data_IF_785830079711
#
_entry.id   IF_785830079711
#
_cell.length_a   1.000
_cell.length_b   1.000
_cell.length_c   1.000
_cell.angle_alpha   90.00
_cell.angle_beta   90.00
_cell.angle_gamma   90.00
#
_symmetry.space_group_name_H-M   'P 1'
#
loop_
_entity.id
_entity.type
_entity.pdbx_description
1 polymer ?
#
# COMPACT_ATOMS: atom_id res chain seq x y z
N UNK A 1 -23.36 -6.04 -3.86
CA UNK A 1 -22.90 -4.77 -4.27
C UNK A 1 -21.52 -4.81 -4.30
N UNK A 2 -21.11 -4.73 -5.51
CA UNK A 2 -18.93 -4.64 -5.56
C UNK A 2 -18.87 -3.37 -4.01
N UNK A 3 -17.56 -3.95 -3.62
CA UNK A 3 -16.61 -2.60 -3.13
C UNK A 3 -15.66 -2.28 -3.40
N UNK A 4 -15.97 -0.84 -4.03
CA UNK A 4 -14.85 -0.17 -4.80
C UNK A 4 -13.93 -0.29 -4.43
N UNK A 5 -12.51 -1.14 -5.36
CA UNK A 5 -11.12 -1.10 -4.89
C UNK A 5 -10.51 -0.06 -5.16
N UNK A 6 -9.81 0.17 -3.79
CA UNK A 6 -9.24 1.83 -4.10
C UNK A 6 -7.71 1.56 -4.24
N UNK A 7 -6.92 1.72 -5.04
CA UNK A 7 -5.95 1.60 -5.77
C UNK A 7 -4.82 2.63 -4.88
N UNK A 8 -3.53 2.49 -4.77
CA UNK A 8 -2.76 3.50 -4.27
C UNK A 8 -3.07 4.59 -5.35
N UNK A 9 -2.42 6.10 -5.37
CA UNK A 9 -2.17 6.95 -6.55
C UNK A 9 -1.56 7.46 -6.15
N UNK A 10 -0.23 8.27 -6.53
CA UNK A 10 0.93 9.38 -6.75
C UNK A 10 0.54 10.53 -5.72
N UNK A 11 1.46 10.58 -4.79
CA UNK A 11 0.78 11.68 -3.80
C UNK A 11 -0.07 11.49 -2.61
N UNK A 12 -0.27 10.07 -2.73
CA UNK A 12 -1.38 10.27 -1.43
C UNK A 12 -0.47 9.36 -0.26
N UNK A 13 -0.73 9.47 0.58
CA UNK A 13 -0.44 9.14 2.06
C UNK A 13 -1.15 8.00 2.69
N UNK A 14 -0.33 6.92 3.09
CA UNK A 14 -1.09 5.66 3.58
C UNK A 14 -0.09 5.56 5.13
N UNK A 15 -1.17 5.07 5.71
CA UNK A 15 -0.74 4.31 7.04
C UNK A 15 -1.06 2.83 7.27
N UNK A 16 0.43 2.79 7.49
CA UNK A 16 0.39 0.90 7.63
C UNK A 16 0.08 0.95 9.46
N UNK A 17 -1.03 -0.43 9.09
CA UNK A 17 -1.64 -0.90 10.92
C UNK A 17 -0.50 -1.03 11.77
N UNK A 18 1.16 -0.86 11.97
CA UNK A 18 2.28 -0.84 12.47
C UNK A 18 2.66 0.47 13.32
N UNK A 19 1.57 1.43 11.88
CA UNK A 19 1.69 2.46 12.77
C UNK A 19 3.09 3.78 11.56
N UNK A 20 3.67 3.09 10.72
CA UNK A 20 4.50 3.88 9.42
C UNK A 20 3.32 4.75 8.63
N UNK A 21 3.88 5.54 8.26
CA UNK A 21 3.37 6.65 7.29
C UNK A 21 3.76 6.26 6.08
N UNK A 22 3.40 6.26 4.83
CA UNK A 22 4.08 6.33 3.56
C UNK A 22 3.16 7.19 2.42
N UNK A 23 4.37 7.56 1.85
CA UNK A 23 3.82 8.06 0.88
C UNK A 23 3.81 7.98 -0.69
N UNK A 24 2.90 7.56 -1.71
CA UNK A 24 3.22 7.01 -2.92
C UNK A 24 3.93 7.63 -3.59
N UNK A 25 4.50 7.24 -4.68
CA UNK A 25 5.54 7.76 -5.32
C UNK A 25 4.88 7.25 -6.77
N UNK A 26 5.06 6.12 -7.46
CA UNK A 26 4.08 5.71 -8.51
C UNK A 26 3.50 4.07 -8.57
N UNK A 27 3.23 3.95 -9.32
CA UNK A 27 2.73 2.36 -9.16
C UNK A 27 3.61 2.00 -10.55
N UNK A 28 4.34 0.89 -10.89
CA UNK A 28 5.37 0.32 -11.70
C UNK A 28 4.49 -1.40 -12.06
N UNK A 29 5.52 -1.77 -13.09
CA UNK A 29 5.40 -3.48 -13.06
C UNK A 29 6.47 -4.09 -13.35
N UNK A 30 7.11 -5.35 -12.77
CA UNK A 30 8.13 -5.94 -12.56
C UNK A 30 8.50 -6.10 -14.06
N UNK A 31 10.01 -5.84 -14.12
CA UNK A 31 10.55 -6.17 -15.93
C UNK A 31 9.88 -7.23 -16.24
N UNK A 32 9.93 -8.56 -15.18
CA UNK A 32 10.42 -9.38 -15.60
C UNK A 32 8.79 -10.30 -15.69
N UNK A 33 7.94 -10.80 -14.32
CA UNK A 33 6.84 -10.91 -14.08
C UNK A 33 5.58 -9.99 -14.63
N UNK A 34 5.87 -8.99 -14.47
CA UNK A 34 4.94 -7.79 -15.01
C UNK A 34 4.22 -7.54 -14.13
N UNK A 35 4.68 -8.11 -13.02
CA UNK A 35 3.64 -7.74 -11.67
C UNK A 35 3.56 -6.17 -11.59
N UNK A 36 1.89 -6.03 -10.64
CA UNK A 36 2.26 -4.34 -10.77
C UNK A 36 2.68 -4.16 -9.21
N UNK A 37 3.41 -3.25 -9.29
CA UNK A 37 4.30 -2.74 -7.79
C UNK A 37 3.66 -1.50 -7.08
N UNK A 38 3.56 -1.23 -5.97
CA UNK A 38 3.65 0.43 -5.27
C UNK A 38 4.86 0.68 -5.12
N UNK A 39 5.75 1.83 -5.40
CA UNK A 39 6.67 2.21 -4.82
C UNK A 39 5.83 3.34 -4.57
N UNK A 40 6.69 3.54 -3.19
CA UNK A 40 6.30 4.17 -1.93
C UNK A 40 7.64 4.47 -1.04
N UNK A 41 7.62 6.04 -0.17
CA UNK A 41 8.59 5.71 0.59
C UNK A 41 8.11 6.46 2.24
N UNK A 42 8.45 5.88 3.33
CA UNK A 42 8.66 6.48 4.09
C UNK A 42 8.71 7.63 4.64
N UNK A 43 7.32 8.27 5.61
CA UNK A 43 7.39 10.00 5.59
C UNK A 43 7.86 9.58 7.15
N UNK A 44 8.53 10.43 8.16
CA UNK A 44 9.99 11.47 6.98
C UNK A 44 11.11 11.02 6.35
N UNK A 45 11.56 9.59 6.71
CA UNK A 45 12.88 8.88 6.52
C UNK A 45 13.23 9.24 5.06
N UNK A 46 12.04 8.92 3.83
CA UNK A 46 12.07 8.84 2.98
C UNK A 46 13.18 7.69 1.89
N UNK A 47 13.16 6.56 2.79
CA UNK A 47 13.63 5.57 2.45
C UNK A 47 12.11 4.61 1.09
N UNK A 48 12.61 4.35 0.35
CA UNK A 48 12.24 4.10 -0.97
C UNK A 48 11.81 2.24 -1.11
N UNK A 49 10.61 2.25 -1.26
CA UNK A 49 9.96 0.35 -1.34
C UNK A 49 9.36 0.19 -2.43
N UNK A 50 9.53 -1.14 -2.74
CA UNK A 50 8.57 -1.68 -3.64
C UNK A 50 7.77 -3.10 -3.49
N UNK A 51 6.49 -2.86 -3.25
CA UNK A 51 5.70 -3.58 -2.63
C UNK A 51 4.73 -4.23 -4.20
N UNK A 52 4.10 -5.07 -3.87
CA UNK A 52 3.34 -5.91 -5.04
C UNK A 52 1.93 -5.07 -4.58
N UNK A 53 1.39 -4.98 -5.40
CA UNK A 53 -0.23 -4.19 -5.07
C UNK A 53 -1.21 -5.52 -4.57
N UNK A 54 -1.09 -6.40 -5.04
CA UNK A 54 -2.00 -7.36 -4.32
C UNK A 54 -1.70 -7.27 -2.59
N UNK A 55 -0.47 -7.46 -2.41
CA UNK A 55 -0.06 -7.31 -1.19
C UNK A 55 -0.48 -5.61 -0.47
N UNK A 56 -0.43 -4.92 -1.14
CA UNK A 56 -1.19 -3.94 -0.51
C UNK A 56 -2.41 -3.88 0.26
N UNK A 57 -3.15 -4.56 -0.89
CA UNK A 57 -4.59 -4.32 -0.33
C UNK A 57 -5.07 -5.41 0.35
N UNK A 58 -3.93 -6.39 1.10
CA UNK A 58 -4.46 -7.68 2.17
C UNK A 58 -5.14 -7.20 2.92
N UNK A 59 -5.57 -7.63 3.29
CA UNK A 59 -6.31 -7.82 4.78
C UNK A 59 -5.43 -9.09 6.07
N UNK A 60 -5.09 -8.03 7.37
CA UNK A 60 -4.54 -8.68 8.10
C UNK A 60 -5.38 -9.24 8.93
N UNK A 61 -5.02 -10.03 9.52
CA UNK A 61 -6.01 -10.91 11.06
C UNK A 61 -5.34 -11.00 12.08
N UNK A 62 -6.11 -10.89 13.44
CA UNK A 62 -5.82 -10.57 14.51
C UNK A 62 -6.97 -11.49 15.16
N UNK A 63 -6.38 -12.22 15.80
CA UNK A 63 -7.89 -13.35 16.65
C UNK A 63 -8.66 -12.91 15.97
N UNK A 64 -9.81 -12.33 16.00
CA UNK A 64 -11.33 -12.39 15.35
C UNK A 64 -11.56 -11.08 14.48
N UNK A 65 -10.47 -10.21 14.40
CA UNK A 65 -10.74 -9.06 13.87
C UNK A 65 -10.03 -9.09 12.78
N UNK A 66 -10.57 -8.35 11.93
CA UNK A 66 -9.87 -8.40 10.00
C UNK A 66 -9.58 -6.57 9.80
N UNK A 67 -8.80 -6.61 9.44
CA UNK A 67 -8.25 -4.88 9.04
C UNK A 67 -7.23 -5.08 7.69
N UNK A 68 -7.20 -3.66 7.36
CA UNK A 68 -6.82 -3.39 6.00
C UNK A 68 -5.13 -3.19 6.58
N UNK A 69 -3.81 -4.03 5.92
CA UNK A 69 -2.60 -3.83 5.91
C UNK A 69 -2.32 -1.96 5.80
N UNK A 70 -2.70 -1.73 4.87
CA UNK A 70 -2.97 0.01 4.53
C UNK A 70 -3.78 0.85 5.08
N UNK A 71 -4.18 1.88 5.24
CA UNK A 71 -5.15 2.76 5.35
C UNK A 71 -5.31 4.38 4.82
N UNK A 72 -5.45 4.39 3.75
CA UNK A 72 -5.37 6.04 2.95
C UNK A 72 -5.57 7.04 4.21
N UNK A 73 -4.25 7.98 3.99
CA UNK A 73 -4.83 9.41 5.18
C UNK A 73 -5.26 10.21 4.29
N UNK A 74 -6.72 10.99 4.97
CA UNK A 74 -7.75 12.08 4.10
C UNK A 74 -7.15 13.18 4.35
#
# INVERSE_FOLDING_TARGET
MEKAIRYPMPGERWKHYKGGVYEIITLANHSETKEALVIYKSVPFGSVYARPLEMWEEECELGRIKFKRFEIIE
#
